data_IF_364554036963
#
_entry.id   IF_364554036963
#
_cell.length_a   1.000
_cell.length_b   1.000
_cell.length_c   1.000
_cell.angle_alpha   90.00
_cell.angle_beta   90.00
_cell.angle_gamma   90.00
#
_symmetry.space_group_name_H-M   'P 1'
#
loop_
_entity.id
_entity.type
_entity.pdbx_description
1 polymer ?
#
# COMPACT_ATOMS: atom_id res chain seq x y z
N UNK A 1 41.85 -42.87 29.12
CA UNK A 1 40.93 -42.10 30.25
C UNK A 1 41.08 -40.74 29.85
N UNK A 2 39.69 -40.88 29.57
CA UNK A 2 39.41 -39.29 28.86
C UNK A 2 39.29 -38.17 29.99
N UNK A 3 40.31 -37.33 30.45
CA UNK A 3 40.48 -36.55 31.38
C UNK A 3 39.45 -35.66 31.48
N UNK A 4 39.13 -34.98 32.63
CA UNK A 4 37.96 -34.33 33.04
C UNK A 4 37.23 -33.25 32.15
N UNK A 5 36.07 -33.15 31.51
CA UNK A 5 35.12 -32.26 30.40
C UNK A 5 35.38 -30.96 31.64
N UNK A 6 35.91 -29.87 30.85
CA UNK A 6 35.95 -28.47 31.14
C UNK A 6 34.27 -28.37 31.43
N UNK A 7 34.42 -28.22 32.59
CA UNK A 7 32.91 -27.32 32.84
C UNK A 7 32.24 -25.88 32.26
N UNK A 8 31.51 -26.33 31.34
CA UNK A 8 31.27 -25.03 30.62
C UNK A 8 29.87 -24.13 31.40
N UNK A 9 30.29 -22.78 31.36
CA UNK A 9 29.45 -22.19 32.16
C UNK A 9 27.84 -22.40 31.69
N UNK A 10 27.14 -22.53 30.56
CA UNK A 10 25.88 -22.68 29.99
C UNK A 10 25.28 -23.54 30.92
N UNK A 11 25.57 -25.26 31.67
CA UNK A 11 25.76 -26.17 31.94
C UNK A 11 25.27 -26.37 33.61
N UNK A 12 25.27 -24.80 34.26
CA UNK A 12 25.54 -24.71 35.59
C UNK A 12 23.92 -23.67 35.84
N UNK A 13 22.98 -23.67 35.24
CA UNK A 13 22.57 -22.51 35.35
C UNK A 13 21.72 -21.81 36.66
N UNK A 14 23.08 -20.98 36.78
CA UNK A 14 23.13 -19.93 37.86
C UNK A 14 22.42 -18.80 37.98
N UNK A 15 21.47 -18.99 39.21
CA UNK A 15 20.11 -17.96 38.93
C UNK A 15 20.93 -16.78 40.25
N UNK A 16 20.63 -15.77 39.98
CA UNK A 16 21.02 -14.53 40.68
C UNK A 16 20.03 -14.37 42.17
N UNK A 17 20.82 -14.44 42.81
CA UNK A 17 20.52 -14.69 44.26
C UNK A 17 19.65 -13.46 45.08
N UNK A 18 19.09 -12.95 45.34
CA UNK A 18 18.24 -11.42 45.97
C UNK A 18 18.93 -10.76 47.11
N UNK A 19 19.58 -12.10 47.80
CA UNK A 19 20.79 -11.52 49.12
C UNK A 19 21.96 -11.21 48.71
N UNK A 20 22.20 -11.49 47.59
CA UNK A 20 23.44 -10.22 46.36
C UNK A 20 23.39 -9.08 46.51
N UNK A 21 21.94 -8.45 46.52
CA UNK A 21 21.97 -7.09 46.70
C UNK A 21 22.17 -6.60 47.72
N UNK A 22 22.10 -7.03 49.16
CA UNK A 22 22.36 -6.77 49.96
C UNK A 22 23.63 -6.57 50.54
N UNK A 23 24.06 -8.06 50.79
CA UNK A 23 25.34 -8.29 50.91
C UNK A 23 26.70 -8.38 49.92
N UNK A 24 26.32 -8.06 48.49
CA UNK A 24 27.12 -6.91 47.54
C UNK A 24 26.98 -6.00 46.48
N UNK A 25 25.62 -5.29 46.85
CA UNK A 25 25.38 -4.11 45.95
C UNK A 25 25.33 -4.67 44.70
N UNK A 26 24.34 -5.60 44.15
CA UNK A 26 24.46 -6.56 42.89
C UNK A 26 22.84 -6.40 42.43
N UNK A 27 22.57 -5.97 41.32
CA UNK A 27 21.10 -6.34 40.87
C UNK A 27 21.54 -7.08 39.94
N UNK A 28 19.83 -7.98 38.80
CA UNK A 28 19.93 -8.32 38.17
C UNK A 28 19.82 -7.35 36.63
N UNK A 29 20.55 -7.17 35.95
CA UNK A 29 19.91 -6.56 34.70
C UNK A 29 20.26 -7.42 33.60
N UNK A 30 19.18 -7.67 32.84
CA UNK A 30 19.10 -8.32 31.51
C UNK A 30 19.55 -9.46 31.35
N UNK A 31 19.55 -10.02 32.66
CA UNK A 31 20.40 -11.62 33.30
C UNK A 31 21.84 -11.60 33.08
N UNK A 32 22.13 -10.22 33.29
CA UNK A 32 23.58 -10.15 34.34
C UNK A 32 23.52 -9.30 35.12
N UNK A 33 24.57 -9.53 36.11
CA UNK A 33 24.60 -9.09 37.24
C UNK A 33 25.78 -7.84 37.24
N UNK A 34 25.14 -6.52 37.67
CA UNK A 34 25.83 -4.97 37.46
C UNK A 34 25.78 -4.57 39.09
N UNK A 35 26.79 -4.02 39.30
CA UNK A 35 27.30 -3.38 40.46
C UNK A 35 26.30 -1.80 40.62
N UNK A 36 25.98 -1.74 41.90
CA UNK A 36 24.74 -1.25 42.06
C UNK A 36 25.43 0.82 42.58
N UNK A 37 26.85 0.05 42.79
CA UNK A 37 27.99 1.02 43.27
C UNK A 37 28.65 1.93 41.83
N UNK A 38 29.26 1.10 40.56
CA UNK A 38 29.96 1.75 40.14
C UNK A 38 29.06 1.43 38.41
N UNK A 39 28.40 0.42 38.24
CA UNK A 39 27.40 0.21 37.26
C UNK A 39 28.21 -0.40 36.45
N UNK A 40 29.11 -1.26 36.59
CA UNK A 40 29.92 -1.89 36.35
C UNK A 40 28.94 -3.72 36.17
N UNK A 41 28.86 -4.26 34.83
CA UNK A 41 28.94 -5.56 34.51
C UNK A 41 29.62 -6.60 34.81
N UNK A 42 29.36 -7.75 35.39
CA UNK A 42 30.16 -9.09 35.40
C UNK A 42 29.22 -10.07 34.54
N UNK A 43 29.98 -11.02 33.95
CA UNK A 43 29.62 -12.02 32.63
C UNK A 43 29.39 -12.96 33.55
N UNK A 44 29.12 -13.91 34.88
CA UNK A 44 28.51 -14.70 35.52
C UNK A 44 27.86 -14.47 36.54
N UNK A 45 27.05 -14.77 36.95
CA UNK A 45 26.42 -14.75 38.33
C UNK A 45 27.36 -15.98 39.48
N UNK A 46 28.28 -15.33 39.90
CA UNK A 46 29.10 -16.10 40.99
C UNK A 46 29.66 -15.58 42.19
N UNK A 47 29.25 -15.65 42.94
CA UNK A 47 28.99 -15.12 44.14
C UNK A 47 30.45 -14.74 44.81
N UNK A 48 31.98 -15.30 44.20
CA UNK A 48 33.14 -14.99 44.12
C UNK A 48 33.61 -14.29 43.62
N UNK A 49 33.02 -14.12 42.30
CA UNK A 49 33.20 -13.01 41.22
C UNK A 49 32.67 -11.53 42.05
N UNK A 50 31.37 -11.16 42.19
CA UNK A 50 30.94 -10.36 43.04
C UNK A 50 31.88 -10.26 44.24
N UNK A 51 32.18 -10.65 44.97
CA UNK A 51 32.86 -10.46 46.56
C UNK A 51 34.19 -9.97 46.07
N UNK A 52 34.94 -10.52 45.55
CA UNK A 52 36.18 -9.81 44.68
C UNK A 52 36.07 -8.58 44.00
N UNK A 53 34.84 -8.24 43.58
CA UNK A 53 34.52 -6.93 42.69
C UNK A 53 34.40 -5.81 43.85
N UNK A 54 33.90 -6.09 45.08
CA UNK A 54 33.47 -5.67 45.85
C UNK A 54 34.78 -5.31 46.97
N UNK A 55 35.49 -6.35 46.80
CA UNK A 55 36.63 -6.12 48.05
C UNK A 55 37.98 -5.30 47.01
N UNK A 56 38.00 -5.78 45.97
CA UNK A 56 38.95 -4.61 45.30
C UNK A 56 38.62 -3.60 45.17
N UNK A 57 37.58 -3.39 44.59
CA UNK A 57 36.91 -2.20 43.66
C UNK A 57 36.19 -0.72 44.93
N UNK A 58 35.70 -1.63 46.10
CA UNK A 58 34.85 -1.33 46.73
C UNK A 58 35.05 -0.95 48.55
N UNK A 59 36.21 -1.87 48.78
CA UNK A 59 36.46 -2.38 50.34
C UNK A 59 35.88 -1.92 50.97
N UNK A 60 36.18 -0.04 51.19
CA UNK A 60 35.66 0.85 52.20
C UNK A 60 34.71 1.15 52.09
N UNK A 61 33.74 0.81 50.91
CA UNK A 61 32.73 1.59 50.75
C UNK A 61 30.78 1.43 51.85
N UNK A 62 31.76 -0.16 52.39
CA UNK A 62 30.43 -0.26 53.25
C UNK A 62 30.73 -1.09 54.53
N UNK A 63 32.55 -1.27 54.69
CA UNK A 63 33.02 -1.73 55.75
C UNK A 63 32.77 -1.22 57.44
N UNK A 64 32.29 -0.28 57.44
CA UNK A 64 31.52 0.19 58.20
C UNK A 64 29.76 0.60 59.03
N UNK A 65 29.13 0.16 57.80
CA UNK A 65 27.50 -0.01 57.51
C UNK A 65 27.10 -0.97 58.59
N UNK A 66 25.82 -0.70 59.87
CA UNK A 66 25.19 -1.94 60.43
C UNK A 66 24.54 -2.30 59.13
N UNK A 67 23.67 -3.83 59.52
CA UNK A 67 23.34 -4.54 58.64
C UNK A 67 21.90 -3.78 58.45
N UNK A 68 21.29 -2.89 59.24
CA UNK A 68 20.33 -2.06 58.54
C UNK A 68 20.47 -0.89 57.46
N UNK A 69 21.41 -0.03 58.05
CA UNK A 69 22.31 0.70 56.92
C UNK A 69 22.48 0.32 55.62
N UNK A 70 22.71 -0.43 55.59
CA UNK A 70 23.65 -1.63 54.19
C UNK A 70 22.28 -1.79 53.27
N UNK A 71 20.97 -2.64 53.89
CA UNK A 71 19.76 -2.77 53.46
C UNK A 71 19.10 -1.54 52.94
N UNK A 72 19.61 -0.28 53.64
CA UNK A 72 18.85 0.72 53.18
C UNK A 72 19.20 1.23 52.08
N UNK A 73 20.63 1.37 52.03
CA UNK A 73 21.74 1.79 51.43
C UNK A 73 21.52 1.08 49.95
N UNK A 74 20.92 -0.25 49.85
CA UNK A 74 21.19 -1.08 48.49
C UNK A 74 19.49 -0.93 48.25
N UNK A 75 19.13 -0.46 48.87
CA UNK A 75 17.88 -0.39 47.98
C UNK A 75 17.53 0.97 47.31
N UNK A 76 18.20 2.28 48.23
CA UNK A 76 18.13 3.25 47.55
C UNK A 76 19.00 3.67 46.13
N UNK A 77 20.03 2.68 46.11
CA UNK A 77 20.62 2.37 44.71
C UNK A 77 19.96 1.58 43.71
N UNK A 78 19.27 0.93 44.34
CA UNK A 78 18.18 -0.32 43.36
C UNK A 78 17.16 0.72 42.80
N UNK A 79 16.42 1.27 43.91
CA UNK A 79 15.66 2.58 43.32
C UNK A 79 16.32 3.37 42.37
N UNK A 80 17.42 3.99 42.37
CA UNK A 80 18.25 4.64 41.41
C UNK A 80 18.47 3.93 40.13
N UNK A 81 18.68 3.15 40.39
CA UNK A 81 18.73 2.03 38.91
C UNK A 81 17.59 1.72 38.26
N UNK A 82 16.48 1.29 39.04
CA UNK A 82 15.12 1.38 38.33
C UNK A 82 14.43 2.76 37.97
N UNK A 83 14.84 3.88 38.70
CA UNK A 83 14.48 5.04 37.85
C UNK A 83 14.62 5.26 36.82
N UNK A 84 16.59 5.24 36.57
CA UNK A 84 17.39 5.33 35.27
C UNK A 84 16.82 4.38 34.17
N UNK A 85 16.84 3.17 34.85
CA UNK A 85 15.77 2.00 33.28
C UNK A 85 14.34 2.42 33.04
N UNK A 86 13.43 2.82 34.16
CA UNK A 86 12.06 3.30 33.54
C UNK A 86 12.45 4.84 32.70
N UNK A 87 13.22 6.05 33.03
CA UNK A 87 13.13 6.52 31.70
C UNK A 87 13.63 6.29 30.62
N UNK A 88 14.67 5.08 30.50
CA UNK A 88 14.56 4.54 29.21
C UNK A 88 13.33 3.63 28.35
N UNK A 89 12.89 2.57 29.18
CA UNK A 89 11.32 1.84 28.78
C UNK A 89 10.47 3.19 28.69
N UNK A 90 10.23 4.30 29.20
CA UNK A 90 9.25 5.24 28.68
C UNK A 90 9.50 5.93 27.44
N UNK A 91 10.53 5.85 27.08
CA UNK A 91 11.07 6.72 26.06
C UNK A 91 10.94 5.50 24.98
N UNK A 92 11.28 4.29 24.95
CA UNK A 92 11.12 3.20 24.34
C UNK A 92 9.69 3.15 23.92
N UNK A 93 8.67 2.86 24.77
CA UNK A 93 6.88 2.71 24.48
C UNK A 93 6.51 4.06 24.10
N UNK A 94 6.83 5.31 24.30
CA UNK A 94 6.63 6.51 23.80
C UNK A 94 6.92 6.40 21.90
N UNK A 95 8.09 5.70 21.48
CA UNK A 95 8.77 5.64 19.91
C UNK A 95 7.30 4.50 19.32
N UNK A 96 7.31 3.86 20.32
CA UNK A 96 6.62 2.42 19.55
C UNK A 96 5.15 2.64 19.49
N UNK A 97 4.27 3.68 20.05
CA UNK A 97 3.31 4.15 20.09
C UNK A 97 3.09 5.06 18.71
N UNK A 98 4.72 5.86 18.95
CA UNK A 98 4.72 7.02 17.64
C UNK A 98 4.73 6.33 16.07
N UNK A 99 5.33 5.22 15.98
CA UNK A 99 5.67 4.31 14.77
C UNK A 99 4.30 3.95 14.80
N UNK A 100 3.67 3.29 15.75
CA UNK A 100 1.84 3.03 15.12
C UNK A 100 1.27 3.84 14.71
N UNK A 101 1.16 4.73 15.35
CA UNK A 101 0.39 5.84 14.65
C UNK A 101 0.97 6.65 13.29
N UNK A 102 2.24 6.59 13.07
CA UNK A 102 2.86 6.86 11.68
C UNK A 102 2.23 5.56 10.77
N UNK A 103 2.09 4.31 11.14
CA UNK A 103 1.76 3.28 10.05
C UNK A 103 0.22 3.98 9.83
N UNK A 104 -0.72 3.62 11.22
CA UNK A 104 -1.62 3.72 10.56
C UNK A 104 -2.65 4.98 9.78
N UNK A 105 -2.01 6.04 9.92
CA UNK A 105 -1.77 7.33 9.52
C UNK A 105 -1.11 7.35 8.03
N UNK A 106 -0.23 6.71 7.44
CA UNK A 106 0.36 6.29 6.02
C UNK A 106 -0.96 5.55 5.30
N UNK A 107 -1.09 3.86 6.18
CA UNK A 107 -2.24 3.60 5.85
C UNK A 107 -3.44 4.08 5.26
N UNK A 108 -4.13 5.48 6.09
CA UNK A 108 -5.15 5.71 5.49
C UNK A 108 -4.97 6.61 4.32
N UNK A 109 -3.75 7.19 4.16
CA UNK A 109 -3.48 8.14 2.90
C UNK A 109 -3.04 7.27 1.74
N UNK A 110 -2.69 6.10 2.14
CA UNK A 110 -2.75 5.67 0.62
C UNK A 110 -3.85 4.83 0.53
N UNK A 111 -5.01 3.86 1.28
CA UNK A 111 -6.04 3.83 1.26
C UNK A 111 -7.16 4.83 0.76
N UNK A 112 -6.97 5.85 0.66
CA UNK A 112 -7.87 7.39 0.27
C UNK A 112 -7.10 7.59 -1.08
N UNK A 113 -5.81 7.29 -1.57
CA UNK A 113 -5.34 7.40 -3.00
C UNK A 113 -4.87 8.84 -2.52
N UNK A 114 -4.45 9.26 -0.77
CA UNK A 114 -4.48 10.91 -1.18
C UNK A 114 -2.25 10.99 -1.61
N UNK A 115 -1.75 11.97 -2.30
CA UNK A 115 -0.08 11.91 -2.26
C UNK A 115 0.47 11.41 -0.68
N UNK A 116 1.48 11.05 -0.46
CA UNK A 116 2.09 11.28 0.58
C UNK A 116 2.69 12.05 1.15
N UNK A 117 2.84 13.03 0.16
CA UNK A 117 3.17 14.42 0.85
C UNK A 117 2.67 14.94 1.57
N UNK A 118 0.65 14.93 1.63
CA UNK A 118 -0.05 15.27 2.47
C UNK A 118 -0.25 15.11 3.70
N UNK A 119 0.85 13.84 3.99
CA UNK A 119 1.27 13.53 5.73
C UNK A 119 1.46 14.81 6.05
N UNK A 120 2.10 15.21 6.21
CA UNK A 120 3.09 16.86 6.25
C UNK A 120 2.00 17.94 6.85
N UNK A 121 0.89 18.12 5.53
CA UNK A 121 -0.38 18.98 6.28
C UNK A 121 -1.21 18.30 7.44
N UNK A 122 -1.45 17.23 7.12
CA UNK A 122 -1.93 16.13 8.27
C UNK A 122 -1.44 16.35 9.61
N UNK A 123 -0.49 16.41 9.69
CA UNK A 123 0.56 16.74 10.82
C UNK A 123 0.47 17.99 11.42
N UNK A 124 0.62 19.21 10.82
CA UNK A 124 -0.30 20.54 10.73
C UNK A 124 -1.02 20.72 11.65
N UNK A 125 -2.10 19.96 10.66
CA UNK A 125 -3.72 20.25 11.32
C UNK A 125 -3.93 19.81 12.44
N UNK A 126 -3.13 18.59 13.32
CA UNK A 126 -3.14 17.64 14.15
C UNK A 126 -2.71 18.75 15.36
N UNK A 127 -1.35 19.36 15.13
CA UNK A 127 -0.76 19.64 15.63
C UNK A 127 -1.31 21.37 16.39
N UNK A 128 -2.05 22.12 15.33
CA UNK A 128 -2.82 23.16 15.39
C UNK A 128 -4.27 22.96 16.56
N UNK A 129 -4.55 21.59 15.94
CA UNK A 129 -5.77 21.47 16.69
C UNK A 129 -5.84 20.75 18.42
N UNK A 130 -4.36 19.93 18.04
CA UNK A 130 -3.71 19.48 19.75
C UNK A 130 -3.36 20.74 20.50
N UNK A 131 -2.97 21.61 20.21
CA UNK A 131 -2.81 23.30 20.53
C UNK A 131 -4.06 23.79 20.77
N UNK A 132 -5.26 23.83 20.86
CA UNK A 132 -6.29 23.98 21.02
C UNK A 132 -7.05 23.95 22.22
N UNK A 133 -7.14 21.99 21.78
CA UNK A 133 -8.01 21.65 22.15
C UNK A 133 -7.41 20.29 23.32
N UNK A 134 -6.09 20.11 23.35
CA UNK A 134 -5.44 19.88 24.61
C UNK A 134 -4.00 19.23 24.42
N UNK A 135 -3.23 20.81 24.88
CA UNK A 135 -2.03 21.53 24.83
C UNK A 135 -0.83 20.70 25.41
N UNK A 136 -1.41 19.66 26.63
CA UNK A 136 -0.74 18.41 27.32
C UNK A 136 -0.17 17.74 26.30
N UNK A 137 -0.73 17.38 25.55
CA UNK A 137 -0.72 16.57 24.26
C UNK A 137 -0.02 16.75 23.09
N UNK A 138 -0.01 18.15 22.60
CA UNK A 138 0.41 18.44 21.61
C UNK A 138 2.22 18.20 21.37
N UNK A 139 2.78 17.83 21.98
CA UNK A 139 4.40 17.45 22.02
C UNK A 139 4.21 16.44 21.51
N UNK A 140 2.98 14.96 21.69
CA UNK A 140 3.38 14.17 21.46
C UNK A 140 2.83 13.72 19.57
N UNK A 141 2.30 14.85 19.02
CA UNK A 141 1.83 15.15 17.60
C UNK A 141 3.16 15.83 17.03
N UNK A 142 4.34 16.70 17.82
CA UNK A 142 5.37 17.23 16.91
C UNK A 142 6.59 16.16 16.69
N UNK A 143 6.35 15.28 17.64
CA UNK A 143 6.96 13.70 17.74
C UNK A 143 6.99 12.68 16.54
N UNK A 144 5.57 12.89 15.94
CA UNK A 144 5.15 12.08 14.94
C UNK A 144 5.98 12.91 13.66
N UNK A 145 6.85 11.51 12.52
CA UNK A 145 7.28 11.83 11.48
C UNK A 145 6.33 11.76 10.78
N UNK A 146 5.79 12.16 9.44
CA UNK A 146 4.59 12.14 8.40
C UNK A 146 5.32 12.69 7.43
N UNK A 147 6.69 13.25 7.12
CA UNK A 147 6.87 13.61 5.79
C UNK A 147 7.08 12.49 4.86
N UNK A 148 7.18 12.88 3.46
CA UNK A 148 7.11 11.59 2.32
C UNK A 148 8.38 10.08 2.44
N UNK A 149 9.23 10.66 2.83
CA UNK A 149 10.22 9.69 3.31
C UNK A 149 9.68 8.72 4.61
N UNK A 150 8.66 9.26 5.34
CA UNK A 150 8.39 8.35 6.37
C UNK A 150 7.60 7.91 6.56
N UNK A 151 6.49 7.98 5.75
CA UNK A 151 5.32 7.60 5.47
C UNK A 151 5.64 6.55 4.32
N UNK A 152 6.15 6.60 3.24
CA UNK A 152 6.66 5.73 2.06
C UNK A 152 7.39 4.14 2.76
N UNK A 153 7.78 3.80 3.36
CA UNK A 153 8.17 2.67 4.21
C UNK A 153 7.24 1.61 4.77
N UNK A 154 6.74 2.85 5.29
CA UNK A 154 5.44 1.90 6.21
C UNK A 154 4.55 1.26 5.36
N UNK A 155 4.01 2.02 3.82
CA UNK A 155 3.29 1.73 2.88
C UNK A 155 3.72 0.38 2.24
N UNK A 156 5.06 0.75 1.64
CA UNK A 156 5.79 -0.80 1.21
C UNK A 156 5.79 -1.73 2.05
N UNK A 157 5.96 -1.78 3.53
CA UNK A 157 5.62 -2.85 4.41
C UNK A 157 4.31 -3.65 4.43
N UNK A 158 3.48 -2.38 3.93
CA UNK A 158 1.94 -2.79 4.45
C UNK A 158 1.84 -3.56 2.54
N UNK A 159 2.35 -3.27 1.68
CA UNK A 159 2.12 -3.75 0.40
C UNK A 159 2.59 -4.93 0.27
N UNK A 160 3.92 -5.01 1.04
CA UNK A 160 4.69 -6.68 0.86
C UNK A 160 3.75 -7.62 2.20
N UNK A 161 3.09 -7.21 3.20
CA UNK A 161 2.71 -8.17 3.60
C UNK A 161 1.27 -8.46 3.37
N UNK A 162 0.79 -7.35 2.38
CA UNK A 162 -0.67 -7.66 1.21
C UNK A 162 -0.52 -8.91 0.61
N UNK A 163 1.08 -8.47 -0.75
CA UNK A 163 1.58 -9.00 -1.61
C UNK A 163 1.59 -10.91 -1.03
N UNK A 164 2.59 -10.77 0.20
CA UNK A 164 2.54 -12.16 0.90
C UNK A 164 1.38 -12.58 0.83
N UNK A 165 0.38 -12.15 0.78
CA UNK A 165 -1.04 -12.75 1.17
C UNK A 165 -2.28 -13.01 0.12
N UNK A 166 -1.37 -12.55 -0.90
CA UNK A 166 -2.43 -12.99 -2.32
C UNK A 166 -1.49 -14.95 -3.05
N UNK A 167 -2.56 -15.34 -2.33
CA UNK A 167 -2.78 -16.46 -2.65
C UNK A 167 -3.91 -17.60 -3.41
N UNK A 168 -4.14 -16.85 -4.76
CA UNK A 168 -5.13 -17.36 -5.50
C UNK A 168 -5.05 -16.91 -7.18
N UNK A 169 -6.09 -17.31 -7.75
CA UNK A 169 -5.78 -17.61 -9.00
C UNK A 169 -7.16 -17.17 -10.14
N UNK A 170 -6.48 -16.39 -11.49
CA UNK A 170 -7.01 -15.89 -12.82
C UNK A 170 -6.17 -14.40 -12.94
N UNK A 171 -5.91 -14.48 -14.03
CA UNK A 171 -5.55 -12.91 -13.88
C UNK A 171 -6.30 -12.29 -15.39
N UNK A 172 -6.37 -10.89 -14.81
CA UNK A 172 -6.92 -9.98 -15.87
C UNK A 172 -5.71 -9.09 -16.28
N UNK A 173 -5.53 -9.15 -17.63
CA UNK A 173 -4.71 -8.36 -18.88
C UNK A 173 -5.57 -7.20 -19.23
N UNK A 174 -5.44 -5.64 -18.57
CA UNK A 174 -6.27 -4.37 -19.66
C UNK A 174 -4.60 -3.97 -19.73
N UNK A 175 -4.49 -3.47 -21.13
CA UNK A 175 -3.45 -2.65 -22.11
C UNK A 175 -4.13 -1.27 -22.08
N UNK A 176 -4.13 -0.31 -21.55
CA UNK A 176 -4.55 0.88 -21.52
C UNK A 176 -3.66 2.05 -21.94
N UNK A 177 -3.72 3.27 -22.92
CA UNK A 177 -2.89 4.71 -23.15
C UNK A 177 -3.45 5.50 -22.37
N UNK A 178 -1.76 6.18 -21.55
CA UNK A 178 -2.09 7.09 -20.78
C UNK A 178 -2.08 8.68 -21.97
N UNK A 179 -2.40 9.61 -21.18
CA UNK A 179 -2.31 10.99 -21.47
C UNK A 179 -1.28 11.72 -22.29
N UNK A 180 -0.09 11.06 -21.93
CA UNK A 180 1.07 11.30 -22.64
C UNK A 180 1.76 10.06 -23.85
N UNK A 181 0.58 9.57 -23.93
CA UNK A 181 0.74 8.31 -25.68
C UNK A 181 1.54 7.17 -24.81
N UNK A 182 2.31 7.13 -23.89
CA UNK A 182 3.05 6.16 -23.12
C UNK A 182 1.82 4.98 -23.02
N UNK A 183 1.91 3.81 -23.29
CA UNK A 183 1.02 2.46 -23.71
C UNK A 183 1.56 2.20 -22.15
N UNK A 184 0.13 1.91 -21.26
CA UNK A 184 0.44 0.83 -19.76
C UNK A 184 -0.36 0.22 -19.76
N UNK A 185 0.56 -1.45 -19.40
CA UNK A 185 -0.35 -2.74 -19.24
C UNK A 185 -0.76 -2.77 -17.47
N UNK A 186 -1.90 -2.45 -17.58
CA UNK A 186 -2.14 -2.65 -15.80
C UNK A 186 -2.66 -4.80 -15.82
N UNK A 187 -2.45 -5.01 -15.04
CA UNK A 187 -2.45 -6.29 -14.34
C UNK A 187 -2.99 -6.48 -13.02
N UNK A 188 -4.03 -6.78 -13.42
CA UNK A 188 -5.29 -7.17 -11.97
C UNK A 188 -4.90 -8.62 -12.07
N UNK A 189 -5.45 -9.18 -10.85
CA UNK A 189 -5.49 -10.38 -10.41
C UNK A 189 -7.02 -10.79 -9.82
N UNK A 190 -7.01 -11.92 -10.30
CA UNK A 190 -8.55 -12.80 -9.67
C UNK A 190 -8.54 -13.58 -8.97
N UNK A 191 -8.94 -13.92 -7.37
CA UNK A 191 -8.83 -14.81 -6.87
C UNK A 191 -9.88 -15.55 -6.24
N UNK A 192 -9.69 -16.99 -5.96
CA UNK A 192 -10.70 -18.36 -5.29
C UNK A 192 -10.02 -18.40 -4.21
N UNK A 193 -11.11 -18.36 -2.94
CA UNK A 193 -10.11 -18.93 -1.91
C UNK A 193 -10.97 -20.57 -1.66
N UNK A 194 -10.01 -21.05 -0.92
CA UNK A 194 -10.63 -22.42 -0.49
C UNK A 194 -12.11 -22.50 0.34
N UNK A 195 -12.56 -21.35 0.72
CA UNK A 195 -13.91 -20.57 1.20
C UNK A 195 -15.18 -20.08 0.23
N UNK A 196 -14.46 -20.31 -1.25
CA UNK A 196 -15.03 -19.50 -2.45
C UNK A 196 -15.13 -18.18 -2.49
N UNK A 197 -14.26 -17.43 -1.42
CA UNK A 197 -14.48 -16.23 -1.41
C UNK A 197 -13.40 -15.56 -2.52
N UNK A 198 -14.12 -14.80 -3.60
CA UNK A 198 -13.53 -13.77 -4.55
C UNK A 198 -12.61 -12.62 -4.38
N UNK A 199 -12.02 -12.41 -4.62
CA UNK A 199 -10.96 -11.43 -4.35
C UNK A 199 -10.68 -10.93 -6.15
N UNK A 200 -10.49 -9.62 -5.86
CA UNK A 200 -9.83 -9.09 -7.66
C UNK A 200 -9.04 -7.88 -6.43
N UNK A 201 -7.96 -7.81 -7.32
CA UNK A 201 -6.85 -6.90 -6.39
C UNK A 201 -5.95 -6.22 -7.80
N UNK A 202 -5.70 -4.96 -8.07
CA UNK A 202 -4.67 -4.87 -9.08
C UNK A 202 -2.83 -5.04 -8.62
N UNK A 203 -2.48 -5.28 -9.52
CA UNK A 203 -1.23 -6.64 -9.18
C UNK A 203 -0.27 -5.21 -9.91
N UNK A 204 -0.17 -5.09 -11.09
CA UNK A 204 1.08 -4.09 -11.26
C UNK A 204 0.22 -2.86 -12.72
N UNK A 205 1.15 -2.48 -12.71
CA UNK A 205 1.37 -0.99 -13.75
C UNK A 205 2.35 -0.86 -14.61
N UNK A 206 2.83 -1.08 -15.55
CA UNK A 206 3.82 -1.16 -16.19
C UNK A 206 3.89 -0.50 -17.26
N UNK A 207 5.35 0.47 -17.63
CA UNK A 207 5.04 1.35 -18.91
C UNK A 207 5.69 0.66 -19.74
N UNK A 208 4.41 0.61 -21.12
CA UNK A 208 5.11 -0.25 -21.97
C UNK A 208 6.33 0.85 -22.84
N UNK A 209 7.39 0.63 -22.71
CA UNK A 209 8.31 1.38 -23.30
C UNK A 209 9.23 0.76 -24.85
N UNK A 210 8.78 1.59 -25.90
CA UNK A 210 9.06 0.89 -26.94
C UNK A 210 8.32 0.03 -27.69
N UNK A 211 8.86 -1.35 -27.55
CA UNK A 211 7.55 -2.25 -28.42
C UNK A 211 6.83 -2.78 -27.88
N UNK A 212 5.54 -3.43 -27.94
CA UNK A 212 4.46 -4.05 -28.07
C UNK A 212 4.26 -5.32 -28.36
N UNK A 213 5.26 -5.87 -29.08
CA UNK A 213 4.93 -7.10 -29.09
C UNK A 213 4.50 -8.49 -27.71
N UNK A 214 3.80 -9.51 -28.28
CA UNK A 214 3.58 -10.73 -27.80
C UNK A 214 4.78 -11.06 -26.98
N UNK A 215 5.78 -11.08 -27.32
CA UNK A 215 7.41 -11.77 -26.51
C UNK A 215 7.46 -10.02 -25.09
N UNK A 216 7.27 -9.37 -25.92
CA UNK A 216 7.61 -7.92 -24.67
C UNK A 216 6.39 -8.04 -23.76
N UNK A 217 5.37 -8.19 -23.89
CA UNK A 217 4.32 -8.34 -22.96
C UNK A 217 4.56 -9.51 -21.92
N UNK A 218 4.54 -10.53 -22.92
CA UNK A 218 5.14 -11.80 -21.65
C UNK A 218 6.46 -11.64 -20.76
N UNK A 219 7.15 -11.34 -21.27
CA UNK A 219 8.15 -10.67 -20.19
C UNK A 219 8.23 -9.79 -19.39
N UNK A 220 6.96 -8.75 -19.40
CA UNK A 220 6.21 -7.68 -18.04
C UNK A 220 5.71 -8.59 -17.28
N UNK A 221 4.97 -9.34 -17.80
CA UNK A 221 3.59 -10.37 -17.19
C UNK A 221 4.74 -11.65 -16.50
N UNK A 222 5.63 -11.91 -17.17
CA UNK A 222 6.34 -13.01 -15.88
C UNK A 222 7.28 -12.42 -14.87
N UNK A 223 7.95 -11.43 -15.06
CA UNK A 223 8.72 -10.58 -14.02
C UNK A 223 7.75 -10.56 -13.28
N UNK A 224 6.64 -9.95 -13.32
CA UNK A 224 5.51 -9.59 -11.95
C UNK A 224 5.02 -10.58 -11.49
N UNK A 225 4.81 -11.79 -12.05
CA UNK A 225 4.43 -12.78 -11.97
C UNK A 225 5.28 -13.48 -10.99
N UNK A 226 6.56 -13.40 -11.21
CA UNK A 226 7.89 -13.87 -10.76
C UNK A 226 8.10 -13.09 -9.31
N UNK A 227 8.65 -12.04 -9.68
CA UNK A 227 8.31 -11.06 -8.45
C UNK A 227 7.31 -10.98 -7.32
N UNK A 228 6.06 -11.11 -7.63
CA UNK A 228 5.37 -11.86 -6.86
C UNK A 228 4.75 -12.87 -6.38
N UNK A 229 5.63 -13.87 -6.62
CA UNK A 229 5.89 -15.39 -6.49
C UNK A 229 4.73 -16.24 -6.36
N UNK A 230 3.99 -15.66 -7.46
CA UNK A 230 2.45 -16.13 -7.68
C UNK A 230 3.20 -17.63 -8.57
N UNK A 231 2.26 -18.48 -8.18
CA UNK A 231 2.57 -20.01 -9.15
C UNK A 231 1.56 -19.68 -10.16
N UNK A 232 2.70 -20.47 -11.61
CA UNK A 232 2.21 -20.26 -12.98
C UNK A 232 1.29 -21.44 -13.28
N UNK A 233 1.46 -22.98 -12.42
CA UNK A 233 0.05 -23.68 -12.08
C UNK A 233 -0.75 -23.48 -11.16
N UNK A 234 -1.07 -22.29 -10.65
CA UNK A 234 -2.34 -21.89 -10.02
C UNK A 234 -2.97 -20.64 -11.11
N UNK A 235 -2.52 -20.75 -12.09
CA UNK A 235 -3.39 -19.97 -13.59
C UNK A 235 -4.23 -20.67 -13.91
N UNK A 236 -5.48 -20.24 -14.08
CA UNK A 236 -6.62 -20.93 -14.05
C UNK A 236 -7.20 -20.46 -15.77
N UNK A 237 -7.53 -18.54 -16.02
CA UNK A 237 -7.61 -17.86 -17.11
C UNK A 237 -6.94 -16.58 -17.05
N UNK A 238 -6.98 -15.90 -18.35
CA UNK A 238 -6.04 -15.00 -18.88
C UNK A 238 -7.12 -14.01 -19.61
N UNK A 239 -7.64 -13.01 -19.32
CA UNK A 239 -8.37 -11.86 -19.98
C UNK A 239 -7.91 -11.28 -20.60
N UNK A 240 -8.13 -10.26 -22.07
CA UNK A 240 -7.08 -9.45 -22.95
C UNK A 240 -8.44 -9.13 -23.86
N UNK A 241 -8.34 -7.65 -24.32
CA UNK A 241 -9.15 -7.33 -24.99
C UNK A 241 -9.11 -7.71 -26.94
N UNK A 242 -7.99 -9.13 -26.64
CA UNK A 242 -8.20 -9.32 -28.03
C UNK A 242 -7.06 -9.11 -28.86
N UNK A 243 -6.44 -8.37 -28.77
CA UNK A 243 -5.51 -7.53 -29.80
C UNK A 243 -4.55 -8.59 -30.35
N UNK A 244 -4.53 -8.37 -31.86
CA UNK A 244 -3.56 -9.66 -32.19
C UNK A 244 -2.45 -10.14 -32.30
N UNK A 245 -1.80 -9.00 -31.27
CA UNK A 245 -0.16 -9.17 -30.84
C UNK A 245 -0.41 -10.01 -29.42
N UNK A 246 -1.49 -10.07 -28.82
CA UNK A 246 -2.20 -10.41 -27.06
C UNK A 246 -2.84 -12.34 -28.18
N UNK A 247 -3.20 -12.73 -29.20
CA UNK A 247 -3.81 -13.69 -29.20
C UNK A 247 -3.22 -14.50 -30.30
N UNK A 248 -2.34 -14.01 -30.55
CA UNK A 248 -1.47 -14.36 -32.47
C UNK A 248 -1.17 -16.11 -31.47
N UNK A 249 -1.78 -16.79 -32.48
CA UNK A 249 -1.74 -18.33 -32.45
C UNK A 249 -0.34 -19.03 -31.97
N UNK A 250 1.33 -18.61 -32.72
CA UNK A 250 2.14 -18.77 -32.35
C UNK A 250 3.01 -17.63 -31.57
N UNK A 251 3.39 -16.85 -31.43
CA UNK A 251 3.98 -15.37 -30.87
C UNK A 251 3.46 -14.40 -29.62
N UNK A 252 1.92 -14.43 -29.43
CA UNK A 252 1.39 -13.73 -29.24
C UNK A 252 1.26 -13.98 -27.52
N UNK A 253 0.83 -12.99 -26.91
CA UNK A 253 1.07 -13.30 -25.22
C UNK A 253 0.34 -14.34 -25.18
N UNK A 254 -0.60 -14.91 -24.85
CA UNK A 254 -1.70 -15.72 -24.39
C UNK A 254 -1.29 -17.17 -24.92
N UNK A 255 -0.31 -17.75 -25.99
CA UNK A 255 0.20 -18.69 -26.52
C UNK A 255 1.70 -18.59 -25.76
N UNK A 256 2.15 -18.02 -25.11
CA UNK A 256 3.76 -17.88 -24.42
C UNK A 256 3.13 -18.26 -23.15
N UNK A 257 2.51 -17.58 -22.51
CA UNK A 257 1.52 -18.31 -20.94
C UNK A 257 1.45 -19.13 -21.42
N UNK A 258 0.42 -19.81 -22.35
CA UNK A 258 -0.25 -21.10 -22.10
C UNK A 258 0.87 -22.19 -22.55
N UNK A 259 2.18 -21.60 -23.04
CA UNK A 259 3.41 -22.42 -22.77
C UNK A 259 4.23 -22.74 -21.81
N UNK A 260 4.13 -21.63 -21.19
CA UNK A 260 5.03 -21.49 -19.39
C UNK A 260 4.11 -22.28 -18.67
N UNK A 261 2.76 -22.48 -18.59
CA UNK A 261 2.05 -23.09 -17.88
C UNK A 261 2.22 -24.37 -18.04
N UNK A 262 2.42 -24.86 -19.48
CA UNK A 262 2.35 -26.17 -19.50
C UNK A 262 3.70 -26.97 -19.44
N UNK A 263 5.03 -25.66 -19.71
CA UNK A 263 6.21 -25.92 -18.83
C UNK A 263 6.34 -26.73 -17.44
N UNK A 264 5.71 -25.92 -16.79
CA UNK A 264 5.45 -26.58 -14.92
C UNK A 264 4.22 -27.69 -14.84
N UNK A 265 3.37 -27.52 -15.70
CA UNK A 265 2.60 -28.32 -15.93
C UNK A 265 1.59 -28.76 -17.16
N UNK A 266 1.87 -30.42 -17.32
CA UNK A 266 1.87 -29.94 -18.72
C UNK A 266 0.42 -30.74 -19.20
N UNK A 267 -0.31 -30.95 -18.21
CA UNK A 267 -2.01 -31.38 -18.47
C UNK A 267 -2.84 -30.19 -18.20
N UNK A 268 -2.52 -29.16 -17.99
CA UNK A 268 -2.97 -27.73 -17.69
C UNK A 268 -3.46 -27.01 -19.36
N UNK A 269 -4.38 -26.69 -18.98
CA UNK A 269 -4.78 -25.40 -20.32
C UNK A 269 -5.50 -24.42 -19.68
N UNK A 270 -5.08 -23.33 -20.17
CA UNK A 270 -5.48 -21.80 -19.46
C UNK A 270 -6.83 -21.58 -19.96
N UNK A 271 -7.82 -20.91 -19.94
CA UNK A 271 -8.88 -20.43 -20.32
C UNK A 271 -8.44 -18.96 -20.99
N UNK A 272 -8.53 -18.59 -21.89
CA UNK A 272 -8.43 -17.36 -22.71
C UNK A 272 -9.95 -16.89 -22.65
N UNK A 273 -10.05 -15.67 -22.48
CA UNK A 273 -11.43 -14.88 -22.30
C UNK A 273 -11.09 -13.39 -23.04
N UNK A 274 -12.02 -13.42 -23.88
CA UNK A 274 -12.25 -11.84 -24.27
C UNK A 274 -12.72 -10.77 -23.22
N UNK A 275 -12.26 -10.02 -23.34
CA UNK A 275 -12.62 -8.81 -22.09
C UNK A 275 -14.51 -8.53 -23.01
N UNK A 276 -15.35 -8.55 -22.09
CA UNK A 276 -16.50 -8.45 -22.60
C UNK A 276 -16.90 -6.94 -22.70
N UNK A 277 -16.63 -6.20 -22.18
CA UNK A 277 -16.43 -4.30 -23.12
C UNK A 277 -16.01 -4.11 -24.32
N UNK A 278 -15.31 -5.35 -24.46
CA UNK A 278 -14.47 -4.58 -26.11
C UNK A 278 -15.23 -5.31 -26.80
N UNK A 279 -16.00 -6.96 -26.33
CA UNK A 279 -16.46 -7.14 -27.56
C UNK A 279 -17.88 -6.28 -27.61
N UNK A 280 -18.57 -6.00 -26.37
CA UNK A 280 -19.58 -4.88 -26.51
C UNK A 280 -19.44 -3.64 -27.61
N UNK A 281 -18.15 -2.88 -27.06
CA UNK A 281 -17.91 -1.96 -28.41
C UNK A 281 -17.29 -2.78 -29.77
N UNK A 282 -17.28 -3.91 -30.10
CA UNK A 282 -17.10 -4.17 -31.13
C UNK A 282 -18.10 -4.69 -31.66
N UNK A 283 -19.50 -5.40 -30.76
CA UNK A 283 -20.98 -5.40 -31.60
C UNK A 283 -20.99 -3.74 -32.24
N UNK A 284 -20.92 -2.59 -32.33
CA UNK A 284 -21.67 -1.59 -32.68
C UNK A 284 -20.93 -1.49 -34.29
N UNK A 285 -19.46 -2.16 -34.33
CA UNK A 285 -18.99 -1.96 -35.77
C UNK A 285 -20.02 -3.19 -36.41
N UNK A 286 -20.62 -3.92 -35.96
CA UNK A 286 -21.55 -5.07 -37.09
C UNK A 286 -22.77 -4.55 -36.83
N UNK A 287 -22.99 -4.23 -36.19
CA UNK A 287 -24.43 -3.40 -36.04
C UNK A 287 -24.88 -2.20 -37.06
N UNK A 288 -23.79 -1.82 -37.95
CA UNK A 288 -23.76 -0.77 -38.64
C UNK A 288 -25.19 0.53 -38.36
N UNK A 289 -24.71 1.00 -36.94
CA UNK A 289 -26.01 2.01 -36.56
C UNK A 289 -24.92 3.39 -36.94
N UNK A 290 -24.67 3.76 -38.15
CA UNK A 290 -23.86 5.13 -38.62
C UNK A 290 -24.50 5.87 -38.90
N UNK A 291 -25.73 5.56 -39.16
CA UNK A 291 -26.87 6.88 -39.33
C UNK A 291 -27.41 7.20 -37.98
N UNK A 292 -27.26 6.54 -37.29
CA UNK A 292 -27.69 7.36 -35.72
C UNK A 292 -26.29 7.89 -35.03
N UNK A 293 -25.43 7.65 -35.11
CA UNK A 293 -24.20 7.45 -34.34
C UNK A 293 -23.58 8.95 -34.85
N UNK A 294 -23.83 8.71 -36.34
CA UNK A 294 -22.69 9.96 -37.08
C UNK A 294 -23.72 11.22 -36.70
N UNK A 295 -24.82 11.33 -36.78
CA UNK A 295 -25.76 12.83 -36.63
C UNK A 295 -25.37 13.11 -35.22
N UNK A 296 -25.51 12.44 -33.94
CA UNK A 296 -24.92 12.58 -32.85
C UNK A 296 -23.76 13.15 -32.69
N UNK A 297 -23.01 12.37 -33.17
CA UNK A 297 -21.48 12.69 -32.79
C UNK A 297 -21.24 14.14 -33.51
N UNK A 298 -21.94 14.51 -34.83
CA UNK A 298 -21.77 15.94 -35.08
C UNK A 298 -22.49 16.88 -34.40
N UNK A 299 -23.80 16.84 -34.08
CA UNK A 299 -24.02 17.39 -33.01
C UNK A 299 -23.37 17.99 -31.72
N UNK A 300 -22.50 16.87 -31.42
CA UNK A 300 -22.28 16.79 -29.96
C UNK A 300 -20.74 18.01 -30.18
N UNK A 301 -20.41 17.69 -31.25
CA UNK A 301 -18.98 17.71 -31.57
C UNK A 301 -19.51 19.56 -32.42
N UNK A 302 -20.42 20.12 -32.71
CA UNK A 302 -20.48 20.92 -33.27
C UNK A 302 -20.97 22.01 -31.68
N UNK A 303 -21.67 21.44 -30.71
CA UNK A 303 -21.77 22.52 -29.35
C UNK A 303 -20.21 22.68 -28.47
N UNK A 304 -19.73 20.94 -28.50
CA UNK A 304 -18.76 21.16 -27.62
C UNK A 304 -16.90 21.68 -28.61
N UNK A 305 -17.10 21.31 -29.60
CA UNK A 305 -15.85 21.90 -30.05
C UNK A 305 -15.47 23.55 -30.28
N UNK A 306 -16.08 23.95 -29.64
CA UNK A 306 -15.81 26.02 -30.18
C UNK A 306 -15.93 26.38 -28.35
N UNK A 307 -15.02 26.58 -28.19
CA UNK A 307 -15.47 26.69 -26.17
C UNK A 307 -16.55 27.94 -26.27
N UNK A 308 -16.35 29.18 -27.21
CA UNK A 308 -17.59 29.89 -27.28
C UNK A 308 -19.02 29.42 -26.84
N UNK A 309 -19.08 28.12 -27.93
CA UNK A 309 -20.50 27.53 -27.84
C UNK A 309 -20.48 26.79 -27.00
N UNK A 310 -20.32 25.93 -26.42
CA UNK A 310 -19.89 25.37 -25.10
C UNK A 310 -20.16 25.60 -24.23
N UNK A 311 -19.20 26.96 -23.66
CA UNK A 311 -19.92 28.34 -22.32
C UNK A 311 -20.87 29.19 -22.58
N UNK A 312 -21.74 29.00 -24.20
CA UNK A 312 -22.84 29.50 -24.06
C UNK A 312 -23.60 28.28 -23.96
N UNK A 313 -23.71 27.05 -24.46
CA UNK A 313 -24.72 25.87 -24.33
C UNK A 313 -25.15 25.26 -22.60
N UNK A 314 -23.33 25.63 -21.88
CA UNK A 314 -23.13 25.26 -20.26
C UNK A 314 -24.48 26.61 -19.76
N UNK A 315 -24.47 27.77 -20.18
CA UNK A 315 -25.43 29.53 -19.61
C UNK A 315 -26.69 28.82 -19.76
N UNK A 316 -27.06 28.07 -21.16
CA UNK A 316 -28.54 28.14 -21.50
C UNK A 316 -28.71 26.46 -20.37
N UNK A 317 -28.46 25.81 -20.30
CA UNK A 317 -28.94 24.53 -19.45
C UNK A 317 -29.11 25.34 -18.27
N UNK A 318 -28.04 26.26 -17.60
CA UNK A 318 -27.91 26.69 -15.94
C UNK A 318 -29.53 27.71 -16.21
N UNK A 319 -29.78 28.32 -17.41
CA UNK A 319 -30.84 29.58 -17.27
C UNK A 319 -32.59 28.39 -17.61
N UNK A 320 -32.14 27.42 -18.10
CA UNK A 320 -33.35 26.24 -17.98
C UNK A 320 -33.59 24.82 -17.15
N UNK A 321 -33.02 25.07 -16.17
CA UNK A 321 -32.79 24.02 -15.10
C UNK A 321 -32.95 22.88 -15.27
N UNK A 322 -32.29 22.57 -16.00
CA UNK A 322 -32.15 21.47 -16.79
C UNK A 322 -31.12 20.04 -15.78
N UNK A 323 -31.73 18.76 -15.91
CA UNK A 323 -31.20 17.64 -15.32
C UNK A 323 -29.32 17.84 -15.40
N UNK A 324 -29.02 18.31 -16.42
CA UNK A 324 -27.83 17.92 -16.73
C UNK A 324 -27.39 19.48 -17.10
N UNK A 325 -25.97 19.82 -16.49
CA UNK A 325 -25.28 20.87 -16.75
C UNK A 325 -24.01 21.00 -18.17
N UNK A 326 -23.92 20.08 -18.41
CA UNK A 326 -23.20 19.48 -20.09
C UNK A 326 -23.27 18.82 -20.71
N UNK A 327 -23.23 18.74 -22.10
CA UNK A 327 -22.81 17.17 -22.61
C UNK A 327 -21.59 16.20 -22.63
N UNK A 328 -21.60 14.78 -23.22
CA UNK A 328 -20.52 14.34 -22.97
C UNK A 328 -19.98 14.19 -24.21
N UNK A 329 -18.49 14.68 -24.39
CA UNK A 329 -18.03 14.02 -25.76
C UNK A 329 -17.52 12.63 -25.68
N UNK A 330 -17.73 12.22 -26.78
CA UNK A 330 -17.26 10.75 -27.31
C UNK A 330 -15.74 10.83 -27.52
N UNK A 331 -15.13 9.70 -26.29
CA UNK A 331 -13.93 9.12 -26.78
C UNK A 331 -13.71 7.75 -27.73
N UNK A 332 -12.73 7.88 -28.59
CA UNK A 332 -13.33 5.75 -29.04
C UNK A 332 -12.19 5.78 -28.15
N UNK A 333 -11.13 6.06 -27.52
CA UNK A 333 -10.25 4.96 -26.26
C UNK A 333 -11.53 4.48 -25.19
N UNK A 334 -12.47 5.20 -25.02
CA UNK A 334 -13.42 4.88 -23.61
C UNK A 334 -14.60 3.90 -24.45
N UNK A 335 -14.64 2.71 -24.92
CA UNK A 335 -15.22 2.02 -25.45
C UNK A 335 -16.65 1.86 -24.88
N UNK A 336 -17.47 2.14 -23.81
CA UNK A 336 -18.28 2.84 -23.41
C UNK A 336 -18.99 4.22 -23.73
N UNK A 337 -18.10 5.10 -23.86
CA UNK A 337 -18.51 6.49 -23.89
C UNK A 337 -19.46 6.87 -24.31
N UNK A 338 -19.74 6.23 -26.04
CA UNK A 338 -20.80 6.43 -27.07
C UNK A 338 -22.53 6.01 -26.53
N UNK A 339 -22.61 5.41 -25.91
CA UNK A 339 -23.83 4.90 -25.14
C UNK A 339 -24.26 6.27 -24.17
N UNK A 340 -22.99 6.41 -23.16
CA UNK A 340 -23.29 7.69 -22.61
C UNK A 340 -23.64 9.16 -22.95
N UNK A 341 -22.73 9.34 -24.29
CA UNK A 341 -23.33 10.47 -24.72
C UNK A 341 -24.93 10.63 -25.64
N UNK A 342 -25.13 8.63 -26.05
CA UNK A 342 -26.33 9.11 -26.47
C UNK A 342 -27.25 9.10 -25.44
N UNK A 343 -27.37 8.78 -24.41
CA UNK A 343 -28.12 9.26 -23.08
C UNK A 343 -28.37 10.27 -22.73
N UNK A 344 -26.60 11.19 -22.60
CA UNK A 344 -26.77 12.68 -22.64
C UNK A 344 -27.59 13.38 -23.69
N UNK A 345 -27.68 13.04 -24.61
CA UNK A 345 -28.33 13.42 -25.74
C UNK A 345 -29.77 13.25 -25.51
N UNK A 346 -29.99 12.16 -25.36
CA UNK A 346 -31.65 12.46 -25.51
C UNK A 346 -32.23 12.60 -24.14
N UNK A 347 -31.61 12.64 -23.05
CA UNK A 347 -32.35 13.39 -21.69
C UNK A 347 -32.01 15.02 -21.98
N UNK A 348 -31.24 15.98 -22.71
CA UNK A 348 -31.01 17.03 -22.93
C UNK A 348 -31.88 17.42 -24.45
N UNK A 349 -32.42 16.32 -25.35
CA UNK A 349 -33.14 16.66 -26.48
C UNK A 349 -34.09 18.14 -26.57
N UNK A 350 -34.99 18.39 -25.45
CA UNK A 350 -35.49 19.50 -25.94
C UNK A 350 -34.98 20.85 -25.75
N UNK A 351 -33.63 20.94 -24.71
CA UNK A 351 -32.83 21.94 -24.49
C UNK A 351 -31.61 22.12 -25.88
N UNK A 352 -31.16 21.65 -26.25
CA UNK A 352 -30.84 20.92 -27.48
C UNK A 352 -31.71 21.61 -28.54
N UNK A 353 -32.39 21.48 -28.45
CA UNK A 353 -33.39 21.77 -29.63
C UNK A 353 -33.75 22.91 -29.84
N UNK A 354 -33.78 23.83 -28.48
CA UNK A 354 -34.56 25.09 -28.20
C UNK A 354 -32.66 26.00 -28.44
N UNK A 355 -31.39 25.30 -28.01
CA UNK A 355 -30.77 26.15 -28.19
C UNK A 355 -30.07 25.93 -29.71
N UNK A 356 -30.12 24.57 -30.31
CA UNK A 356 -30.32 24.82 -32.28
C UNK A 356 -31.10 25.67 -32.50
N UNK A 357 -32.33 25.95 -32.60
CA UNK A 357 -33.35 27.25 -32.79
C UNK A 357 -32.80 28.54 -32.24
N UNK A 358 -32.15 28.66 -31.29
CA UNK A 358 -31.48 30.11 -30.67
C UNK A 358 -30.56 30.29 -31.89
N UNK A 359 -29.65 29.29 -32.65
CA UNK A 359 -28.51 29.30 -33.08
C UNK A 359 -28.55 29.63 -34.76
N UNK A 360 -30.08 29.40 -34.78
CA UNK A 360 -30.38 29.54 -36.50
C UNK A 360 -29.91 28.13 -36.85
N UNK A 361 -29.87 27.07 -36.70
CA UNK A 361 -28.71 26.17 -36.97
C UNK A 361 -30.00 24.24 -36.66
N UNK A 362 -31.26 24.33 -36.71
CA UNK A 362 -32.34 23.46 -36.91
C UNK A 362 -32.29 22.91 -37.97
N UNK A 363 -32.31 23.35 -39.12
CA UNK A 363 -31.94 22.49 -40.39
C UNK A 363 -30.85 21.79 -40.71
N UNK A 364 -30.08 22.24 -39.75
CA UNK A 364 -28.60 21.22 -40.05
C UNK A 364 -28.46 20.29 -39.25
N UNK A 365 -29.68 19.72 -38.30
CA UNK A 365 -29.37 18.68 -37.58
C UNK A 365 -31.32 17.83 -37.31
N UNK A 366 -31.61 18.32 -38.75
CA UNK A 366 -33.11 17.40 -38.98
C UNK A 366 -33.73 15.97 -38.62
N UNK A 367 -32.36 15.26 -38.29
CA UNK A 367 -32.44 13.92 -37.84
C UNK A 367 -32.96 13.62 -36.11
N UNK A 368 -32.39 14.84 -35.66
CA UNK A 368 -32.53 14.95 -34.09
C UNK A 368 -34.19 15.34 -33.47
#
# INVERSE_FOLDING_TARGET
>A
MSGPKKRKVDSECRVFKREWTTKYFFAEVRSMPVCLICQETLAVFKEYNLSCHIATKHGNYASKQSPQEREATAQRLMAKLQAQQNVFHRQTAIQETTTKASFMLSFKLAKASKPLSEGEFLKECMIETAGLLCPESKGKFEKLSLSRRTVTPPVELIDEDLASKLNSKAEFLDESNDVKDTAQLLIFIRGISDNFEITEEFLAMEPLKGKTRGEDLYHWVSTVIEKMKLPWSKLANVTTDGSPHLTGKNVGLLKRIQDKVKEENPNQDVIFLHYIIHQESLCKSILQLNHVVNPVIKLVNFIRAKGLQHRQFIKFLEETDADHHDLLYHSRVRWLSLGKVFQRVWELKEEIGAFLKLKGKSDEFTEL
#
